data_IF_909707434575
#
_entry.id   IF_909707434575
#
_cell.length_a   1.000
_cell.length_b   1.000
_cell.length_c   1.000
_cell.angle_alpha   90.00
_cell.angle_beta   90.00
_cell.angle_gamma   90.00
#
_symmetry.space_group_name_H-M   'P 1'
#
loop_
_entity.id
_entity.type
_entity.pdbx_description
1 polymer ?
#
# COMPACT_ATOMS: atom_id res chain seq x y z
N UNK A 1 21.15 5.60 -3.05
CA UNK A 1 21.08 4.52 -2.62
C UNK A 1 19.99 3.29 -3.06
N UNK A 2 20.82 2.39 -4.08
CA UNK A 2 19.97 2.15 -4.76
C UNK A 2 18.73 1.19 -3.88
N UNK A 3 17.54 2.09 -4.52
CA UNK A 3 16.29 1.18 -4.16
C UNK A 3 15.45 0.27 -5.74
N UNK A 4 15.81 -0.99 -4.97
CA UNK A 4 15.59 -2.55 -5.26
C UNK A 4 13.83 -2.16 -6.01
N UNK A 5 13.81 -2.32 -7.22
CA UNK A 5 11.96 -2.53 -7.34
C UNK A 5 11.50 -3.76 -7.16
N UNK A 6 12.36 -5.17 -6.93
CA UNK A 6 11.98 -6.22 -6.52
C UNK A 6 11.40 -5.83 -4.86
N UNK A 7 12.46 -5.43 -3.61
CA UNK A 7 12.37 -4.98 -2.61
C UNK A 7 11.24 -4.63 -2.33
N UNK A 8 11.03 -3.18 -3.10
CA UNK A 8 9.62 -2.71 -2.79
C UNK A 8 8.47 -3.16 -3.23
N UNK A 9 8.02 -4.19 -4.25
CA UNK A 9 7.33 -5.22 -4.68
C UNK A 9 7.04 -6.17 -3.11
N UNK A 10 8.17 -6.68 -2.63
CA UNK A 10 8.11 -7.51 -1.43
C UNK A 10 7.45 -6.43 -0.26
N UNK A 11 7.71 -5.51 -0.22
CA UNK A 11 7.57 -4.68 0.98
C UNK A 11 6.08 -4.71 0.80
N UNK A 12 5.62 -4.19 -0.47
CA UNK A 12 4.01 -4.17 -0.73
C UNK A 12 3.48 -5.24 -0.40
N UNK A 13 3.65 -6.47 -0.69
CA UNK A 13 3.17 -7.20 -0.51
C UNK A 13 3.29 -8.14 0.80
N UNK A 14 4.01 -7.94 1.61
CA UNK A 14 3.97 -7.70 2.95
C UNK A 14 2.97 -6.76 3.51
N UNK A 15 3.12 -5.88 3.26
CA UNK A 15 2.02 -4.96 3.90
C UNK A 15 0.38 -5.16 3.37
N UNK A 16 0.44 -5.47 2.21
CA UNK A 16 -0.82 -6.37 1.81
C UNK A 16 -1.67 -7.65 2.48
N UNK A 17 -0.24 -8.09 2.78
CA UNK A 17 -0.79 -9.49 3.46
C UNK A 17 -1.35 -9.27 4.98
N UNK A 18 -1.11 -7.99 5.41
CA UNK A 18 -1.62 -7.72 6.73
C UNK A 18 -2.72 -7.15 6.71
N UNK A 19 -3.66 -6.78 5.56
CA UNK A 19 -5.02 -6.24 5.59
C UNK A 19 -5.98 -7.23 5.69
N UNK A 20 -6.77 -7.40 6.49
CA UNK A 20 -7.71 -8.08 6.19
C UNK A 20 -8.28 -8.94 5.00
N UNK A 21 -8.96 -9.80 4.83
CA UNK A 21 -8.98 -10.76 3.46
C UNK A 21 -10.59 -10.32 3.38
N UNK A 22 -10.52 -9.33 2.44
CA UNK A 22 -11.48 -8.96 1.71
C UNK A 22 -12.41 -9.90 0.65
N UNK A 23 -11.73 -11.16 0.54
CA UNK A 23 -12.33 -12.50 0.10
C UNK A 23 -13.01 -12.99 0.94
N UNK A 24 -13.09 -13.31 2.37
CA UNK A 24 -13.56 -13.56 3.27
C UNK A 24 -14.80 -13.57 3.28
N UNK A 25 -15.74 -14.81 3.63
CA UNK A 25 -17.47 -14.58 3.63
C UNK A 25 -18.02 -13.59 4.52
N UNK A 26 -17.40 -13.56 6.03
CA UNK A 26 -18.01 -12.85 6.61
C UNK A 26 -17.21 -11.43 6.51
N UNK A 27 -16.83 -10.94 6.10
CA UNK A 27 -15.98 -9.77 5.66
C UNK A 27 -17.66 -8.96 4.36
N UNK A 28 -17.77 -10.03 3.87
CA UNK A 28 -18.91 -9.36 2.62
C UNK A 28 -20.23 -8.86 2.86
N UNK A 29 -20.58 -9.93 4.00
CA UNK A 29 -21.69 -9.24 4.99
C UNK A 29 -21.67 -8.05 5.33
N UNK A 30 -20.70 -7.50 5.91
CA UNK A 30 -20.18 -6.19 6.32
C UNK A 30 -19.87 -5.22 5.61
N UNK A 31 -18.85 -5.67 4.45
CA UNK A 31 -17.80 -4.28 4.00
C UNK A 31 -16.91 -4.17 4.56
N UNK A 32 -15.63 -3.42 3.99
CA UNK A 32 -14.98 -3.03 4.47
C UNK A 32 -15.49 -1.81 6.07
N UNK A 33 -15.47 -1.61 6.89
CA UNK A 33 -15.84 -0.67 7.61
C UNK A 33 -15.14 1.32 7.24
N UNK A 34 -15.92 1.76 7.22
CA UNK A 34 -15.72 3.04 6.44
C UNK A 34 -14.18 3.52 6.83
N UNK A 35 -13.89 3.14 8.55
CA UNK A 35 -13.01 3.66 9.37
C UNK A 35 -11.56 2.60 8.38
N UNK A 36 -11.76 1.06 8.44
CA UNK A 36 -10.60 0.91 7.45
C UNK A 36 -10.39 0.92 6.06
N UNK A 37 -11.46 1.58 5.20
CA UNK A 37 -11.69 2.15 3.58
C UNK A 37 -10.71 3.47 3.65
N UNK A 38 -10.96 4.04 5.22
CA UNK A 38 -10.01 5.31 5.30
C UNK A 38 -8.42 5.39 5.91
N UNK A 39 -7.90 4.17 6.70
CA UNK A 39 -7.11 3.34 7.15
C UNK A 39 -6.23 2.85 5.72
N UNK A 40 -7.02 2.52 4.85
CA UNK A 40 -6.11 1.57 3.38
C UNK A 40 -6.41 2.93 2.65
N UNK A 41 -7.06 3.71 2.47
CA UNK A 41 -6.64 4.71 1.31
C UNK A 41 -5.34 5.66 1.83
N UNK A 42 -5.26 5.89 3.18
CA UNK A 42 -4.08 6.86 3.63
C UNK A 42 -3.12 6.07 3.51
N UNK A 43 -2.89 4.68 3.62
CA UNK A 43 -1.27 3.69 3.44
C UNK A 43 -1.55 4.19 2.09
N UNK A 44 -2.39 4.20 1.04
CA UNK A 44 -2.33 4.25 -0.61
C UNK A 44 -1.58 5.48 -0.90
N UNK A 45 -1.98 6.71 -0.06
CA UNK A 45 -1.69 7.94 0.03
C UNK A 45 -0.43 8.32 0.16
N UNK A 46 0.64 7.53 1.38
CA UNK A 46 1.57 7.56 1.74
C UNK A 46 2.56 6.54 0.80
N UNK A 47 2.08 5.92 0.43
CA UNK A 47 2.60 4.81 -0.64
C UNK A 47 2.91 5.55 -2.30
N UNK A 48 2.25 6.78 -2.17
CA UNK A 48 2.31 7.11 -3.95
C UNK A 48 2.93 8.17 -3.26
N UNK A 49 3.11 9.06 -2.04
CA UNK A 49 4.30 10.33 -1.68
C UNK A 49 5.42 9.72 -1.88
N UNK A 50 5.80 8.49 -1.28
CA UNK A 50 7.13 7.89 -1.36
C UNK A 50 7.49 7.65 -2.81
N UNK A 51 6.60 6.98 -3.68
CA UNK A 51 6.99 7.10 -4.50
C UNK A 51 7.44 7.96 -5.48
N UNK A 52 6.10 9.27 -5.24
CA UNK A 52 6.70 10.35 -6.21
C UNK A 52 8.33 11.05 -5.69
N UNK A 53 8.28 11.15 -4.52
CA UNK A 53 9.82 11.45 -3.85
C UNK A 53 10.61 10.87 -4.52
N UNK A 54 11.17 9.01 -4.55
CA UNK A 54 11.70 8.24 -5.39
C UNK A 54 12.17 8.68 -6.83
N UNK A 55 10.93 8.84 -7.41
CA UNK A 55 10.94 9.61 -9.12
C UNK A 55 11.52 10.88 -9.20
N UNK A 56 10.82 11.80 -8.13
CA UNK A 56 11.79 13.13 -8.35
C UNK A 56 13.53 13.23 -8.09
N UNK A 57 14.09 12.37 -6.97
CA UNK A 57 15.18 12.06 -6.80
C UNK A 57 15.78 11.05 -7.77
N UNK A 58 15.08 10.62 -8.49
CA UNK A 58 15.87 9.51 -9.82
C UNK A 58 15.81 10.62 -11.02
N UNK A 59 14.74 11.56 -11.37
CA UNK A 59 14.78 12.71 -12.33
C UNK A 59 16.31 13.48 -11.98
N UNK A 60 16.55 13.82 -10.78
CA UNK A 60 17.46 15.00 -10.05
C UNK A 60 19.04 14.00 -10.27
N UNK A 61 18.96 13.26 -10.69
CA UNK A 61 20.87 12.79 -10.81
C UNK A 61 21.09 12.27 -12.05
#
# INVERSE_FOLDING_TARGET
MNIDPEQIRADIDNLLAQLPDLADPENRETGPSLAELEDIARRLSQAHDVLLAALESAEKG
#
